data_IF_218533910683
#
_entry.id   IF_218533910683
#
_cell.length_a   1.000
_cell.length_b   1.000
_cell.length_c   1.000
_cell.angle_alpha   90.00
_cell.angle_beta   90.00
_cell.angle_gamma   90.00
#
_symmetry.space_group_name_H-M   'P 1'
#
loop_
_entity.id
_entity.type
_entity.pdbx_description
1 polymer ?
#
# COMPACT_ATOMS: atom_id res chain seq x y z
N UNK A 1 29.72 19.15 -26.06
CA UNK A 1 29.80 17.85 -25.16
C UNK A 1 30.01 18.21 -24.02
N UNK A 2 28.45 18.61 -22.82
CA UNK A 2 28.16 19.16 -21.89
C UNK A 2 28.05 17.58 -20.59
N UNK A 3 27.57 16.25 -21.40
CA UNK A 3 28.04 15.06 -20.35
C UNK A 3 29.34 14.71 -19.60
N UNK A 4 30.31 15.25 -20.25
CA UNK A 4 31.77 14.29 -19.57
C UNK A 4 31.74 15.24 -18.52
N UNK A 5 31.37 16.69 -18.09
CA UNK A 5 32.07 17.43 -17.06
C UNK A 5 30.72 17.09 -15.76
N UNK A 6 30.41 16.27 -15.46
CA UNK A 6 29.28 15.67 -14.65
C UNK A 6 29.31 14.47 -14.12
N UNK A 7 30.27 13.62 -14.53
CA UNK A 7 30.52 12.08 -14.30
C UNK A 7 31.35 12.75 -13.66
N UNK A 8 32.17 12.15 -12.28
CA UNK A 8 32.29 12.12 -11.29
C UNK A 8 32.39 13.42 -10.57
N UNK A 9 31.92 14.49 -10.85
CA UNK A 9 31.78 16.08 -10.02
C UNK A 9 30.81 15.74 -9.06
N UNK A 10 31.58 16.20 -7.43
CA UNK A 10 30.53 16.02 -6.34
C UNK A 10 29.22 17.11 -6.70
N UNK A 11 28.37 16.74 -7.09
CA UNK A 11 27.22 17.08 -7.14
C UNK A 11 26.26 17.28 -6.31
N UNK A 12 25.37 18.67 -6.10
CA UNK A 12 24.13 18.04 -4.89
C UNK A 12 23.32 17.10 -5.45
N UNK A 13 22.67 16.41 -4.90
CA UNK A 13 21.45 16.06 -4.78
C UNK A 13 19.50 16.79 -4.72
N UNK A 14 19.25 16.16 -5.89
CA UNK A 14 18.13 17.44 -6.42
C UNK A 14 16.83 17.25 -4.92
N UNK A 15 17.20 16.04 -4.48
CA UNK A 15 15.90 16.05 -3.49
C UNK A 15 16.35 15.81 -2.08
N UNK A 16 17.74 15.67 -1.50
CA UNK A 16 18.30 16.11 -0.36
C UNK A 16 17.12 17.40 0.27
N UNK A 17 17.42 18.43 -0.59
CA UNK A 17 16.63 19.85 0.57
C UNK A 17 15.48 19.28 0.68
N UNK A 18 14.64 18.60 0.35
CA UNK A 18 12.93 17.89 0.47
C UNK A 18 13.27 16.85 1.72
N UNK A 19 13.91 15.73 1.38
CA UNK A 19 14.25 14.42 2.91
C UNK A 19 14.99 15.00 3.61
N UNK A 20 15.86 15.82 3.92
CA UNK A 20 16.30 16.37 5.36
C UNK A 20 16.10 17.41 5.57
N UNK A 21 14.83 17.90 5.45
CA UNK A 21 14.44 19.22 6.42
C UNK A 21 13.22 19.10 6.62
N UNK A 22 12.35 17.57 6.22
CA UNK A 22 10.91 17.57 6.99
C UNK A 22 9.73 18.10 5.63
N UNK A 23 10.58 18.79 4.62
CA UNK A 23 9.57 19.02 4.05
C UNK A 23 9.36 18.37 2.68
N UNK A 24 9.30 17.00 2.33
CA UNK A 24 8.78 16.06 1.63
C UNK A 24 7.41 15.41 2.34
N UNK A 25 7.03 15.06 1.23
CA UNK A 25 5.57 14.19 1.41
C UNK A 25 5.95 12.77 0.56
N UNK A 26 5.65 11.56 1.92
CA UNK A 26 5.32 10.51 1.59
C UNK A 26 4.11 10.05 1.33
N UNK A 27 3.68 8.80 1.11
CA UNK A 27 2.60 8.04 0.72
C UNK A 27 2.18 8.26 2.24
N UNK A 28 2.45 8.13 2.99
CA UNK A 28 1.72 7.85 4.89
C UNK A 28 1.44 9.42 5.39
N UNK A 29 2.26 10.50 4.45
CA UNK A 29 1.66 12.04 4.82
C UNK A 29 0.75 12.19 3.84
N UNK A 30 0.08 11.61 3.07
CA UNK A 30 -1.20 11.82 2.13
C UNK A 30 -2.58 11.87 3.28
N UNK A 31 -3.62 12.91 3.26
CA UNK A 31 -4.61 12.82 3.92
C UNK A 31 -5.44 13.67 2.66
N UNK A 32 -6.54 12.75 2.17
CA UNK A 32 -7.64 13.09 1.49
C UNK A 32 -8.69 13.16 1.71
N UNK A 33 -9.91 13.82 2.03
CA UNK A 33 -11.14 14.18 2.10
C UNK A 33 -11.86 12.81 2.00
N UNK A 34 -12.63 12.07 2.74
CA UNK A 34 -12.94 10.84 2.86
C UNK A 34 -12.18 9.80 2.88
N UNK A 35 -11.11 9.54 3.21
CA UNK A 35 -9.63 8.60 3.44
C UNK A 35 -10.39 7.68 4.61
N UNK A 36 -10.27 6.53 4.03
CA UNK A 36 -10.28 5.38 5.12
C UNK A 36 -9.13 4.88 5.23
N UNK A 37 -8.76 4.16 6.55
CA UNK A 37 -8.16 3.11 6.86
C UNK A 37 -8.61 1.58 7.00
N UNK A 38 -7.36 1.15 6.37
CA UNK A 38 -7.54 -0.50 6.47
C UNK A 38 -6.09 -0.83 7.42
N UNK A 39 -6.86 -1.79 7.66
CA UNK A 39 -6.03 -2.88 8.57
C UNK A 39 -5.91 -4.67 7.91
N UNK A 40 -4.57 -5.13 7.94
CA UNK A 40 -5.10 -6.32 7.34
C UNK A 40 -4.75 -7.51 8.34
N UNK A 41 -5.65 -8.17 8.33
CA UNK A 41 -5.80 -9.72 9.17
C UNK A 41 -4.78 -10.69 8.54
N UNK A 42 -3.34 -11.23 9.38
CA UNK A 42 -2.55 -12.24 8.24
C UNK A 42 -2.72 -13.21 9.23
N UNK A 43 -1.98 -14.53 8.15
CA UNK A 43 -1.90 -15.56 9.09
C UNK A 43 -1.29 -15.83 9.85
N UNK A 44 -1.37 -16.40 11.38
CA UNK A 44 -0.34 -16.38 12.53
C UNK A 44 0.31 -17.86 12.18
N UNK A 45 0.43 -18.68 11.35
CA UNK A 45 0.34 -19.81 10.75
C UNK A 45 1.58 -19.55 9.08
N UNK A 46 2.43 -20.31 9.33
CA UNK A 46 3.33 -20.33 8.18
C UNK A 46 2.52 -21.27 6.64
N UNK A 47 2.00 -22.21 7.54
CA UNK A 47 1.18 -22.71 6.44
C UNK A 47 -0.13 -23.36 6.77
N UNK A 48 -1.15 -22.90 6.18
CA UNK A 48 -2.63 -23.63 7.21
C UNK A 48 -3.72 -23.72 5.63
N UNK A 49 -4.29 -24.39 5.18
CA UNK A 49 -5.56 -24.16 4.85
C UNK A 49 -6.54 -23.12 5.52
N UNK A 50 -7.23 -22.10 4.61
CA UNK A 50 -8.33 -21.30 5.22
C UNK A 50 -9.49 -22.19 5.21
N UNK A 51 -10.33 -22.24 5.77
CA UNK A 51 -11.38 -23.15 6.14
C UNK A 51 -12.61 -22.53 5.82
N UNK A 52 -12.48 -21.65 6.68
CA UNK A 52 -14.04 -20.41 7.03
C UNK A 52 -12.85 -18.99 7.39
N UNK A 53 -13.55 -17.88 7.07
CA UNK A 53 -13.52 -16.80 7.35
C UNK A 53 -15.11 -15.85 8.05
N UNK A 54 -15.15 -15.59 9.56
CA UNK A 54 -15.99 -14.96 10.04
C UNK A 54 -15.31 -13.50 10.43
N UNK A 55 -16.35 -12.64 9.32
CA UNK A 55 -16.22 -11.15 9.67
C UNK A 55 -17.00 -10.20 10.75
N UNK A 56 -18.52 -11.63 11.39
CA UNK A 56 -19.55 -10.76 11.67
C UNK A 56 -18.95 -10.06 12.83
N UNK A 57 -18.17 -9.83 13.85
CA UNK A 57 -17.60 -9.06 14.80
C UNK A 57 -17.14 -7.74 14.58
N UNK A 58 -16.19 -7.54 13.34
CA UNK A 58 -15.56 -6.69 13.00
C UNK A 58 -16.97 -5.88 12.66
N UNK A 59 -17.53 -6.07 11.30
CA UNK A 59 -18.79 -5.81 10.69
C UNK A 59 -19.65 -5.15 11.59
N UNK A 60 -19.60 -5.62 13.19
CA UNK A 60 -20.56 -4.95 14.09
C UNK A 60 -19.64 -3.82 14.94
N UNK A 61 -18.72 -3.70 14.75
CA UNK A 61 -18.00 -2.39 15.18
C UNK A 61 -17.83 -1.07 14.87
N UNK A 62 -18.81 -0.24 14.72
CA UNK A 62 -18.21 1.28 15.21
C UNK A 62 -17.29 1.95 14.14
N UNK A 63 -17.82 2.25 13.11
CA UNK A 63 -16.40 2.82 12.16
C UNK A 63 -15.72 2.12 11.36
N UNK A 64 -16.34 0.56 11.41
CA UNK A 64 -16.08 -0.15 10.07
C UNK A 64 -16.66 -0.08 9.09
N UNK A 65 -16.75 -0.06 8.20
CA UNK A 65 -17.38 -0.08 6.45
C UNK A 65 -17.17 -0.95 5.81
N UNK A 66 -16.46 -1.57 5.83
CA UNK A 66 -16.12 -2.73 5.14
C UNK A 66 -15.21 -3.67 5.55
N UNK A 67 -15.30 -5.59 5.35
CA UNK A 67 -14.31 -6.16 5.36
C UNK A 67 -14.61 -6.96 4.50
N UNK A 68 -13.45 -6.91 3.72
CA UNK A 68 -12.81 -7.71 2.43
C UNK A 68 -12.47 -8.68 2.54
N UNK A 69 -12.80 -9.83 1.91
CA UNK A 69 -12.07 -11.37 2.16
C UNK A 69 -12.04 -12.17 0.52
N UNK A 70 -10.96 -12.87 0.61
CA UNK A 70 -10.87 -13.56 -0.84
C UNK A 70 -12.27 -13.77 -1.89
N UNK A 71 -12.98 -14.09 -1.41
CA UNK A 71 -14.53 -13.94 -1.97
C UNK A 71 -14.85 -12.58 -2.60
N UNK A 72 -14.80 -12.19 -2.33
CA UNK A 72 -15.34 -10.60 -2.50
C UNK A 72 -14.35 -10.12 -4.10
N UNK A 73 -12.93 -10.32 -4.26
CA UNK A 73 -11.58 -10.26 -5.06
C UNK A 73 -12.17 -10.63 -6.52
N UNK A 74 -13.67 -12.25 -6.82
CA UNK A 74 -13.39 -11.81 -8.35
C UNK A 74 -14.51 -11.11 -8.77
N UNK A 75 -15.55 -10.04 -7.76
CA UNK A 75 -16.17 -9.07 -8.44
C UNK A 75 -15.65 -7.90 -8.76
N UNK A 76 -14.31 -7.60 -7.65
CA UNK A 76 -13.82 -6.53 -7.47
C UNK A 76 -12.56 -6.42 -8.62
N UNK A 77 -11.76 -7.71 -9.01
CA UNK A 77 -10.52 -7.74 -9.89
C UNK A 77 -10.91 -8.30 -10.90
N UNK A 78 -10.52 -7.16 -11.77
CA UNK A 78 -10.25 -8.01 -13.24
C UNK A 78 -8.96 -9.14 -13.08
N UNK A 79 -8.88 -10.36 -14.27
CA UNK A 79 -7.64 -10.64 -14.14
C UNK A 79 -6.65 -10.33 -14.47
N UNK A 80 -5.72 -10.71 -13.15
CA UNK A 80 -4.34 -9.43 -12.88
C UNK A 80 -3.37 -9.83 -13.95
N UNK A 81 -3.18 -9.07 -15.03
CA UNK A 81 -2.29 -9.09 -16.01
C UNK A 81 -0.49 -9.96 -15.66
N UNK A 82 -0.18 -10.60 -15.26
CA UNK A 82 0.45 -11.08 -14.21
C UNK A 82 0.07 -12.57 -14.98
N UNK A 83 -0.09 -14.25 -15.64
CA UNK A 83 -1.10 -14.69 -15.86
C UNK A 83 -1.21 -16.01 -15.15
N UNK A 84 -2.21 -16.61 -15.54
CA UNK A 84 -1.88 -18.03 -14.93
C UNK A 84 -3.40 -18.36 -14.33
N UNK A 85 -4.32 -18.51 -14.93
CA UNK A 85 -5.42 -19.09 -14.55
C UNK A 85 -6.20 -18.35 -14.29
#
# INVERSE_FOLDING_TARGET
MAYSAMIGARVKRKEDPRLITGAGNYVGDIKLPGMHHVAFVRSPYAHARIRSIDASAALRRPGVVAVVTGADLPAMCGPMPIGGG
#
